data_IF_102969505490
#
_entry.id   IF_102969505490
#
_cell.length_a   1.000
_cell.length_b   1.000
_cell.length_c   1.000
_cell.angle_alpha   90.00
_cell.angle_beta   90.00
_cell.angle_gamma   90.00
#
_symmetry.space_group_name_H-M   'P 1'
#
loop_
_entity.id
_entity.type
_entity.pdbx_description
1 polymer ?
#
# COMPACT_ATOMS: atom_id res chain seq x y z
N UNK A 1 15.62 2.28 14.08
CA UNK A 1 14.43 1.67 13.25
C UNK A 1 14.54 0.40 12.92
N UNK A 2 14.01 -0.37 14.13
CA UNK A 2 13.71 -2.02 14.05
C UNK A 2 13.07 -2.30 12.55
N UNK A 3 14.19 -4.01 11.87
CA UNK A 3 13.48 -4.51 10.86
C UNK A 3 12.15 -5.10 11.38
N UNK A 4 10.95 -4.78 10.45
CA UNK A 4 9.98 -5.46 10.82
C UNK A 4 10.13 -7.06 11.04
N UNK A 5 10.38 -7.54 11.87
CA UNK A 5 10.53 -8.83 12.00
C UNK A 5 9.37 -9.83 12.22
N UNK A 6 8.20 -8.88 11.51
CA UNK A 6 6.89 -9.20 11.48
C UNK A 6 6.61 -11.18 10.45
N UNK A 7 7.20 -10.65 9.74
CA UNK A 7 7.50 -11.39 8.19
C UNK A 7 8.96 -11.92 8.07
N UNK A 8 8.67 -13.14 8.17
CA UNK A 8 10.13 -14.31 8.00
C UNK A 8 10.72 -14.56 6.53
N UNK A 9 10.77 -13.27 5.71
CA UNK A 9 10.62 -13.12 4.25
C UNK A 9 12.50 -12.14 4.65
N UNK A 10 13.67 -12.68 3.85
CA UNK A 10 14.88 -12.95 3.83
C UNK A 10 14.83 -11.65 2.96
N UNK A 11 14.28 -11.09 2.06
CA UNK A 11 15.08 -9.91 1.57
C UNK A 11 14.32 -8.95 2.04
N UNK A 12 14.81 -7.57 1.69
CA UNK A 12 14.49 -6.00 2.44
C UNK A 12 13.24 -6.03 1.59
N UNK A 13 12.32 -5.52 2.27
CA UNK A 13 11.39 -4.62 1.35
C UNK A 13 11.22 -3.28 1.50
N UNK A 14 10.68 -2.41 0.35
CA UNK A 14 10.74 -1.63 0.24
C UNK A 14 9.26 -0.81 -0.10
N UNK A 15 9.07 0.02 0.55
CA UNK A 15 7.57 1.57 0.25
C UNK A 15 7.40 1.28 -1.25
N UNK A 16 6.68 0.82 -1.76
CA UNK A 16 6.34 1.11 -3.54
C UNK A 16 4.62 2.45 -3.34
N UNK A 17 4.94 3.75 -4.23
CA UNK A 17 3.89 4.39 -3.89
C UNK A 17 3.05 4.19 -5.52
N UNK A 18 1.77 4.09 -5.22
CA UNK A 18 0.91 4.28 -6.95
C UNK A 18 -0.02 4.56 -6.89
N UNK A 19 0.30 5.07 -8.57
CA UNK A 19 0.03 6.06 -8.84
C UNK A 19 -1.47 6.27 -8.36
N UNK A 20 -2.07 7.43 -7.70
CA UNK A 20 -2.99 7.94 -7.54
C UNK A 20 -3.80 9.00 -9.16
N UNK A 21 -4.71 8.08 -9.24
CA UNK A 21 -5.69 8.77 -10.33
C UNK A 21 -6.47 10.15 -9.85
N UNK A 22 -4.99 11.40 -9.42
CA UNK A 22 -5.45 12.51 -8.90
C UNK A 22 -6.73 12.81 -10.58
N UNK A 23 -8.03 12.72 -10.43
CA UNK A 23 -8.79 13.44 -11.11
C UNK A 23 -9.17 14.95 -10.49
N UNK A 24 -8.12 15.97 -11.04
CA UNK A 24 -8.06 17.14 -11.10
C UNK A 24 -9.44 17.24 -11.31
N UNK A 25 -10.24 17.74 -10.54
CA UNK A 25 -11.59 18.05 -10.84
C UNK A 25 -11.14 19.39 -10.85
N UNK A 26 -10.97 20.65 -11.58
CA UNK A 26 -10.89 22.12 -11.86
C UNK A 26 -12.29 22.44 -11.41
N UNK A 27 -12.27 23.01 -10.04
CA UNK A 27 -13.60 23.55 -9.28
C UNK A 27 -13.48 25.31 -10.07
N UNK A 28 -12.52 25.51 -11.15
CA UNK A 28 -13.00 27.18 -11.87
C UNK A 28 -13.10 27.21 -12.84
N UNK A 29 -14.07 27.28 -13.19
CA UNK A 29 -14.43 27.31 -14.93
C UNK A 29 -15.04 28.77 -14.72
N UNK A 30 -14.18 29.61 -14.84
CA UNK A 30 -14.33 30.90 -15.62
C UNK A 30 -12.68 31.26 -15.92
N UNK A 31 -12.40 31.15 -17.53
CA UNK A 31 -12.12 31.68 -18.43
C UNK A 31 -11.69 31.47 -19.51
N UNK A 32 -12.25 31.82 -20.81
CA UNK A 32 -11.82 31.60 -21.88
C UNK A 32 -10.35 31.33 -22.40
N UNK A 33 -9.86 30.88 -23.28
CA UNK A 33 -8.67 30.54 -23.61
C UNK A 33 -8.58 29.22 -24.79
N UNK A 34 -8.43 29.28 -25.84
CA UNK A 34 -8.31 28.21 -26.77
C UNK A 34 -6.93 27.86 -26.65
N UNK A 35 -6.47 26.09 -27.04
CA UNK A 35 -5.15 25.40 -27.50
C UNK A 35 -3.90 25.50 -26.80
N UNK A 36 -4.04 24.41 -25.99
CA UNK A 36 -2.93 23.93 -25.56
C UNK A 36 -3.21 22.18 -25.13
N UNK A 37 -2.88 21.00 -25.90
CA UNK A 37 -3.38 19.99 -25.75
C UNK A 37 -2.61 19.70 -24.11
N UNK A 38 -3.50 19.73 -23.68
CA UNK A 38 -3.13 18.86 -22.15
C UNK A 38 -3.58 17.06 -22.01
N UNK A 39 -2.10 16.70 -22.77
CA UNK A 39 -2.35 15.39 -22.70
C UNK A 39 -2.28 15.29 -21.48
N UNK A 40 -3.17 15.72 -20.50
CA UNK A 40 -3.32 14.52 -19.02
C UNK A 40 -2.91 13.06 -19.89
N UNK A 41 -1.30 13.04 -19.33
CA UNK A 41 -0.73 11.25 -19.31
C UNK A 41 -1.69 10.19 -18.75
N UNK A 42 -2.59 9.73 -19.22
CA UNK A 42 -3.66 9.25 -18.64
C UNK A 42 -2.78 8.10 -18.71
N UNK A 43 -2.50 7.87 -17.43
CA UNK A 43 -1.17 6.66 -16.90
C UNK A 43 -2.55 5.01 -16.85
N UNK A 44 -2.62 4.60 -18.09
CA UNK A 44 -3.19 3.40 -17.69
C UNK A 44 -2.55 2.45 -16.94
N UNK A 45 -3.01 2.40 -15.99
CA UNK A 45 -2.27 2.17 -14.77
C UNK A 45 -2.33 0.88 -14.75
N UNK A 46 -1.96 -0.45 -15.41
CA UNK A 46 -1.94 -1.38 -15.80
C UNK A 46 -1.62 -2.23 -14.22
N UNK A 47 -3.39 -2.41 -14.01
CA UNK A 47 -3.24 -3.24 -12.69
C UNK A 47 -2.46 -4.38 -12.85
N UNK A 48 -0.97 -4.42 -12.28
CA UNK A 48 0.03 -5.82 -12.39
C UNK A 48 -0.59 -6.11 -10.87
N UNK A 49 -0.71 -7.72 -11.48
CA UNK A 49 -1.21 -8.72 -10.53
C UNK A 49 -0.53 -8.75 -9.49
N UNK A 50 -0.47 -7.86 -8.22
CA UNK A 50 -0.40 -7.84 -7.34
C UNK A 50 -0.83 -8.44 -5.66
N UNK A 51 -0.46 -9.35 -5.49
CA UNK A 51 -1.11 -10.23 -4.45
C UNK A 51 -0.18 -9.85 -3.10
N UNK A 52 -0.88 -9.48 -1.99
CA UNK A 52 -0.22 -9.60 -0.56
C UNK A 52 0.23 -11.23 -0.31
N UNK A 53 1.10 -11.19 0.09
CA UNK A 53 1.82 -12.51 0.54
C UNK A 53 1.14 -13.05 2.05
N UNK A 54 1.08 -12.20 2.38
CA UNK A 54 0.26 -12.75 4.42
C UNK A 54 -1.34 -12.50 4.00
N UNK A 55 -2.28 -11.70 3.19
CA UNK A 55 -3.69 -12.16 3.92
C UNK A 55 -4.24 -12.82 2.41
N UNK A 56 -3.37 -12.73 1.12
CA UNK A 56 -3.97 -13.81 0.26
C UNK A 56 -4.72 -12.75 -0.45
N UNK A 57 -5.06 -11.49 -0.36
CA UNK A 57 -5.36 -10.36 -0.45
C UNK A 57 -5.06 -9.93 -1.66
N UNK A 58 -5.54 -8.97 -3.10
CA UNK A 58 -5.26 -8.19 -3.97
C UNK A 58 -4.54 -6.75 -3.19
N UNK A 59 -3.59 -6.17 -3.90
CA UNK A 59 -3.23 -5.05 -3.80
C UNK A 59 -4.03 -4.11 -4.89
N UNK A 60 -4.64 -3.47 -4.44
CA UNK A 60 -5.32 -2.51 -5.23
C UNK A 60 -5.00 -1.19 -4.99
N UNK A 61 -5.33 -0.36 -6.49
CA UNK A 61 -4.84 1.27 -6.24
C UNK A 61 -5.14 2.49 -5.22
N UNK A 62 -6.34 1.53 -4.70
CA UNK A 62 -6.88 2.92 -3.22
C UNK A 62 -6.20 2.25 -1.96
N UNK A 63 -4.88 1.22 -2.05
CA UNK A 63 -4.12 1.31 -0.83
C UNK A 63 -3.08 2.61 -0.65
N UNK A 64 -2.62 3.18 -2.58
CA UNK A 64 -1.70 4.44 -2.12
C UNK A 64 -0.19 3.75 -2.43
N UNK A 65 -0.07 2.95 -1.26
CA UNK A 65 1.17 2.12 -1.29
C UNK A 65 1.59 0.72 -0.75
N UNK A 66 2.45 0.14 -1.04
CA UNK A 66 2.36 -1.15 -0.61
C UNK A 66 3.66 -1.74 -0.33
N UNK A 67 4.84 -2.61 0.22
CA UNK A 67 5.95 -2.97 0.69
C UNK A 67 5.98 -4.52 -0.44
N UNK A 68 7.17 -4.04 -0.98
CA UNK A 68 7.75 -4.96 -2.50
C UNK A 68 9.33 -5.38 -2.50
N UNK A 69 9.49 -6.51 -1.98
CA UNK A 69 11.22 -7.05 -2.68
C UNK A 69 11.53 -6.81 -4.04
N UNK A 70 12.72 -6.01 -4.43
CA UNK A 70 12.92 -5.92 -5.45
C UNK A 70 13.56 -7.49 -6.19
N UNK A 71 13.90 -8.16 -5.38
CA UNK A 71 14.89 -9.53 -5.72
C UNK A 71 13.79 -10.60 -5.75
N UNK A 72 12.64 -10.46 -5.35
CA UNK A 72 11.50 -11.64 -5.42
C UNK A 72 9.97 -11.70 -5.69
N UNK A 73 9.11 -12.05 -6.00
CA UNK A 73 7.72 -11.96 -6.02
C UNK A 73 7.09 -12.10 -4.46
N UNK A 74 7.46 -11.01 -3.57
CA UNK A 74 7.14 -11.01 -2.36
C UNK A 74 6.74 -9.46 -1.86
N UNK A 75 5.19 -9.15 -1.60
CA UNK A 75 4.84 -7.97 -1.54
C UNK A 75 3.67 -8.24 -0.43
N UNK A 76 3.50 -6.99 0.20
CA UNK A 76 2.34 -6.83 1.49
C UNK A 76 1.59 -5.68 1.45
N UNK A 77 0.54 -5.72 2.25
CA UNK A 77 -0.17 -4.30 2.63
C UNK A 77 0.53 -3.65 3.21
N UNK A 78 0.97 -2.42 3.13
CA UNK A 78 1.53 -1.25 4.15
C UNK A 78 0.59 -1.78 5.41
N UNK A 79 -0.09 -2.17 6.22
CA UNK A 79 -1.43 -2.84 7.03
C UNK A 79 -0.67 -3.64 7.24
N UNK A 80 -0.68 -4.75 6.13
CA UNK A 80 -0.23 -6.57 6.59
C UNK A 80 1.38 -6.20 6.98
N UNK A 81 2.06 -5.72 6.43
CA UNK A 81 4.07 -5.09 7.04
C UNK A 81 3.63 -4.83 8.40
N UNK A 82 2.77 -3.63 9.08
CA UNK A 82 3.06 -3.18 9.86
C UNK A 82 2.27 -4.05 11.41
N UNK A 83 1.53 -4.85 10.51
CA UNK A 83 0.90 -5.61 12.18
C UNK A 83 1.45 -6.38 12.73
N UNK A 84 1.19 -6.00 14.30
CA UNK A 84 1.87 -6.84 15.17
C UNK A 84 1.10 -8.56 15.27
N UNK A 85 1.61 -9.54 14.96
CA UNK A 85 1.21 -10.49 15.46
C UNK A 85 0.75 -10.87 16.69
N UNK A 86 1.36 -10.54 17.69
CA UNK A 86 1.52 -10.26 19.11
C UNK A 86 1.11 -8.81 19.06
N UNK A 87 0.58 -8.64 20.07
CA UNK A 87 0.11 -7.49 20.84
C UNK A 87 0.20 -7.95 22.72
N UNK A 88 1.28 -7.36 23.16
CA UNK A 88 1.28 -7.29 24.80
C UNK A 88 1.08 -6.42 25.61
N UNK A 89 0.16 -6.79 26.78
CA UNK A 89 -0.31 -5.46 27.57
C UNK A 89 -1.31 -4.25 27.08
N UNK A 90 -1.99 -5.24 26.15
CA UNK A 90 -3.21 -4.79 26.24
C UNK A 90 -4.06 -3.28 26.69
N UNK A 91 -4.46 -2.90 27.24
CA UNK A 91 -4.92 -2.04 28.24
C UNK A 91 -6.32 -2.54 28.40
N UNK A 92 -7.28 -3.01 27.87
CA UNK A 92 -8.70 -3.86 27.93
C UNK A 92 -8.23 -5.32 27.97
N UNK A 93 -6.85 -5.81 27.58
CA UNK A 93 -6.70 -7.60 28.34
C UNK A 93 -5.33 -7.03 28.84
N UNK A 94 -5.09 -7.04 30.27
CA UNK A 94 -4.14 -7.01 30.83
C UNK A 94 -4.43 -8.45 31.63
N UNK A 95 -3.20 -8.99 31.10
CA UNK A 95 -2.64 -10.18 31.10
C UNK A 95 -1.78 -10.98 29.77
N UNK A 96 -2.71 -11.74 29.20
CA UNK A 96 -2.79 -12.38 27.91
C UNK A 96 -2.26 -11.53 27.11
N UNK A 97 -1.27 -12.09 26.16
CA UNK A 97 -0.66 -11.75 25.40
C UNK A 97 -1.98 -12.41 24.04
N UNK A 98 -2.26 -11.05 23.23
CA UNK A 98 -3.49 -11.14 21.69
C UNK A 98 -2.41 -11.55 20.45
N UNK A 99 -3.06 -12.70 20.65
CA UNK A 99 -2.22 -12.93 19.12
C UNK A 99 -3.38 -13.09 18.21
N UNK A 100 -2.77 -12.55 16.67
CA UNK A 100 -3.36 -12.11 15.40
C UNK A 100 -3.71 -13.71 15.19
N UNK A 101 -4.54 -14.28 14.99
CA UNK A 101 -4.73 -15.63 14.45
C UNK A 101 -5.16 -15.09 12.86
N UNK A 102 -4.85 -15.53 12.05
CA UNK A 102 -5.63 -15.78 10.72
C UNK A 102 -5.58 -16.74 9.94
#
# INVERSE_FOLDING_TARGET
>A
MDPLRAFRHKHPLYLVHLPQQLHHKNENADDEDEDEDEIEDEVEFVEEDCQCNLCKEHIWSFHICYYSSKTCNYSLHKFCAELHRKLQNHPLHPGPDLFLFK
#
